data_IF_398393640082
#
_entry.id   IF_398393640082
#
_cell.length_a   1.000
_cell.length_b   1.000
_cell.length_c   1.000
_cell.angle_alpha   90.00
_cell.angle_beta   90.00
_cell.angle_gamma   90.00
#
_symmetry.space_group_name_H-M   'P 1'
#
loop_
_entity.id
_entity.type
_entity.pdbx_description
1 polymer ?
#
# COMPACT_ATOMS: atom_id res chain seq x y z
N UNK A 1 1.58 -8.99 -3.77
CA UNK A 1 1.39 -9.45 -5.43
C UNK A 1 2.57 -8.90 -6.75
N UNK A 2 2.70 -9.86 -7.95
CA UNK A 2 3.41 -9.24 -8.52
C UNK A 2 3.50 -7.82 -9.00
N UNK A 3 4.36 -6.92 -9.13
CA UNK A 3 4.38 -5.69 -9.49
C UNK A 3 3.74 -4.75 -8.02
N UNK A 4 3.92 -5.64 -7.05
CA UNK A 4 3.40 -4.58 -5.72
C UNK A 4 4.52 -5.30 -4.57
N UNK A 5 6.05 -4.11 -4.81
CA UNK A 5 7.16 -4.60 -3.60
C UNK A 5 6.48 -4.18 -2.19
N UNK A 6 6.72 -4.98 -1.02
CA UNK A 6 6.89 -3.96 0.06
C UNK A 6 8.01 -4.14 0.98
N UNK A 7 8.50 -2.97 1.24
CA UNK A 7 9.73 -3.04 1.77
C UNK A 7 9.66 -2.61 3.81
N UNK A 8 9.91 -3.31 4.46
CA UNK A 8 9.95 -3.46 5.49
C UNK A 8 10.56 -3.61 6.69
N UNK A 9 10.80 -2.44 7.44
CA UNK A 9 11.60 -2.23 8.97
C UNK A 9 10.68 -1.86 10.28
N UNK A 10 10.90 -1.78 11.26
CA UNK A 10 10.76 -1.89 12.86
C UNK A 10 9.78 -0.87 12.71
N UNK A 11 8.33 -0.83 12.60
CA UNK A 11 7.18 -0.17 13.03
C UNK A 11 6.65 0.30 11.41
N UNK A 12 7.37 0.22 10.59
CA UNK A 12 7.02 0.84 9.09
C UNK A 12 7.41 -0.33 7.85
N UNK A 13 6.28 -0.12 6.96
CA UNK A 13 6.09 -0.78 5.46
C UNK A 13 5.88 0.22 4.56
N UNK A 14 6.74 -0.29 3.75
CA UNK A 14 6.11 0.68 2.00
C UNK A 14 5.94 -0.21 0.92
N UNK A 15 4.56 0.49 0.71
CA UNK A 15 4.07 -0.23 -0.52
C UNK A 15 3.94 0.26 -1.69
N UNK A 16 4.29 -0.03 -2.86
CA UNK A 16 4.38 0.67 -3.59
C UNK A 16 3.64 -0.25 -5.19
N UNK A 17 2.64 0.13 -5.82
CA UNK A 17 2.01 -0.28 -7.11
C UNK A 17 2.76 0.30 -8.13
N UNK A 18 3.49 -1.19 -8.73
CA UNK A 18 4.43 -0.23 -10.12
C UNK A 18 3.48 -1.21 -11.17
N UNK A 19 2.27 -1.51 -11.15
CA UNK A 19 1.25 -2.54 -12.46
C UNK A 19 0.97 -0.75 -12.81
N UNK A 20 -0.49 -0.87 -14.04
CA UNK A 20 -0.89 0.34 -14.12
C UNK A 20 -2.41 0.03 -13.86
N UNK A 21 -2.76 -0.77 -12.91
CA UNK A 21 -3.74 -1.68 -12.58
C UNK A 21 -4.20 -1.04 -10.74
N UNK A 22 -5.28 -1.20 -10.27
CA UNK A 22 -5.55 -0.70 -9.04
C UNK A 22 -5.56 -2.33 -8.56
N UNK A 23 -5.01 -2.32 -7.60
CA UNK A 23 -3.96 -4.12 -6.92
C UNK A 23 -4.94 -3.49 -5.07
N UNK A 24 -5.75 -4.79 -4.80
CA UNK A 24 -6.33 -5.03 -3.73
C UNK A 24 -4.85 -5.81 -2.96
N UNK A 25 -4.49 -5.35 -1.75
CA UNK A 25 -3.79 -5.91 -0.96
C UNK A 25 -4.23 -6.21 0.68
N UNK A 26 -4.02 -6.75 1.70
CA UNK A 26 -3.97 -6.66 3.03
C UNK A 26 -3.54 -5.75 3.45
N UNK A 27 -3.93 -4.69 3.95
CA UNK A 27 -3.32 -3.53 4.47
C UNK A 27 -2.66 -4.00 5.65
N UNK A 28 -1.08 -3.25 5.17
CA UNK A 28 -0.20 -4.05 6.75
C UNK A 28 -0.35 -3.05 7.45
N UNK A 29 -0.73 -2.05 7.77
CA UNK A 29 -1.39 -1.24 9.35
C UNK A 29 -2.17 -0.13 8.75
N UNK A 30 -2.01 1.20 9.07
CA UNK A 30 -2.33 2.73 9.45
C UNK A 30 -1.96 3.22 8.44
N UNK A 31 -2.46 3.41 7.00
CA UNK A 31 -1.78 4.87 6.33
C UNK A 31 -0.89 6.05 6.84
N UNK A 32 0.16 6.33 6.77
CA UNK A 32 0.52 7.55 7.39
C UNK A 32 0.67 8.37 5.82
N UNK A 33 0.79 7.98 4.49
CA UNK A 33 1.06 9.21 3.65
C UNK A 33 0.94 8.17 2.30
N UNK A 34 0.16 8.25 1.72
CA UNK A 34 -0.35 8.26 -0.08
C UNK A 34 0.57 9.08 -0.70
N UNK A 35 0.83 8.59 -2.13
CA UNK A 35 0.96 9.76 -3.11
C UNK A 35 -0.45 9.92 -4.21
N UNK A 36 -1.05 8.74 -3.70
CA UNK A 36 -2.57 9.18 -4.12
C UNK A 36 -3.17 8.67 -2.70
N UNK A 37 -4.64 8.83 -3.44
CA UNK A 37 -5.50 8.17 -1.98
C UNK A 37 -5.46 6.81 -1.97
N UNK A 38 -5.05 6.00 -0.73
CA UNK A 38 -5.41 4.85 -0.98
C UNK A 38 -6.68 4.49 0.34
N UNK A 39 -7.69 3.92 -0.15
CA UNK A 39 -8.91 3.63 0.63
C UNK A 39 -8.67 2.08 1.32
N UNK A 40 -8.74 2.33 2.86
CA UNK A 40 -8.69 1.34 3.59
C UNK A 40 -10.35 0.73 3.97
N UNK A 41 -10.74 -0.21 3.49
CA UNK A 41 -11.75 -1.40 3.97
C UNK A 41 -11.60 -2.74 4.39
N UNK A 42 -12.16 -2.88 5.28
CA UNK A 42 -11.99 -4.44 5.36
C UNK A 42 -11.29 -4.96 5.77
N UNK A 43 -9.93 -4.36 6.25
CA UNK A 43 -8.70 -5.53 6.85
C UNK A 43 -7.85 -5.32 5.14
N UNK A 44 -7.99 -4.26 3.91
CA UNK A 44 -7.52 -4.53 2.97
C UNK A 44 -7.48 -3.10 2.39
N UNK A 45 -6.21 -2.54 1.19
CA UNK A 45 -6.38 -1.84 0.56
C UNK A 45 -6.30 -1.40 -0.37
N UNK A 46 -7.60 -1.03 -1.35
CA UNK A 46 -6.96 -0.71 -2.73
C UNK A 46 -6.20 0.09 -3.15
N UNK A 47 -4.87 -0.52 -3.46
CA UNK A 47 -3.63 0.55 -3.79
C UNK A 47 -4.11 0.85 -5.44
N UNK A 48 -4.00 2.30 -5.77
CA UNK A 48 -3.79 2.89 -7.33
C UNK A 48 -2.70 2.32 -7.72
N UNK A 49 -2.97 2.51 -8.85
CA UNK A 49 -1.79 2.00 -10.14
C UNK A 49 -0.63 3.48 -9.92
N UNK A 50 0.52 3.05 -10.15
CA UNK A 50 1.49 4.32 -9.77
C UNK A 50 2.01 4.56 -8.95
N UNK A 51 1.48 3.74 -7.51
CA UNK A 51 0.91 4.72 -5.59
C UNK A 51 2.03 4.28 -5.23
N UNK A 52 2.92 5.06 -4.40
CA UNK A 52 3.30 4.23 -2.81
C UNK A 52 2.41 4.91 -1.88
N UNK A 53 2.37 4.21 -0.49
CA UNK A 53 1.79 4.01 0.27
C UNK A 53 2.61 3.48 1.73
N UNK A 54 2.64 4.60 2.75
CA UNK A 54 3.55 4.50 3.73
C UNK A 54 2.67 4.02 5.14
N UNK A 55 2.76 3.20 5.86
CA UNK A 55 1.90 2.34 7.12
C UNK A 55 2.79 2.44 8.00
N UNK A 56 2.28 2.57 9.34
CA UNK A 56 2.43 2.43 10.77
C UNK A 56 1.98 1.02 10.89
N UNK A 57 2.54 0.24 10.69
CA UNK A 57 2.46 -1.17 11.62
C UNK A 57 2.99 -1.73 12.89
#
# INVERSE_FOLDING_TARGET
PDGVPAFAREGFVCTVNTTAETVRIPAPGRVLLGSEEAEVSDGTVHLPADTTVWWAV
#
